data_IF_638260663084
#
_entry.id   IF_638260663084
#
_cell.length_a   1.000
_cell.length_b   1.000
_cell.length_c   1.000
_cell.angle_alpha   90.00
_cell.angle_beta   90.00
_cell.angle_gamma   90.00
#
_symmetry.space_group_name_H-M   'P 1'
#
loop_
_entity.id
_entity.type
_entity.pdbx_description
1 polymer ?
#
# COMPACT_ATOMS: atom_id res chain seq x y z
N UNK A 1 -16.23 1.65 11.04
CA UNK A 1 -14.94 0.98 11.09
C UNK A 1 -13.58 1.20 9.81
N UNK A 2 -12.79 1.15 10.59
CA UNK A 2 -11.74 1.62 9.70
C UNK A 2 -10.64 0.37 9.48
N UNK A 3 -10.31 -0.26 8.32
CA UNK A 3 -9.53 -1.37 7.86
C UNK A 3 -7.89 -0.52 8.10
N UNK A 4 -6.87 -0.98 8.10
CA UNK A 4 -5.64 -1.06 8.64
C UNK A 4 -4.80 -1.95 7.53
N UNK A 5 -4.07 -1.25 6.23
CA UNK A 5 -3.63 -2.93 5.80
C UNK A 5 -2.17 -2.54 5.37
N UNK A 6 -1.53 -4.04 5.93
CA UNK A 6 0.27 -3.29 6.32
C UNK A 6 0.43 -3.95 4.33
N UNK A 7 1.49 -3.75 3.98
CA UNK A 7 2.20 -4.07 2.57
C UNK A 7 3.68 -4.44 2.61
N UNK A 8 3.89 -5.39 1.50
CA UNK A 8 5.35 -5.12 1.46
C UNK A 8 5.27 -5.16 -0.02
N UNK A 9 6.55 -4.21 -0.82
CA UNK A 9 6.66 -3.70 -1.99
C UNK A 9 7.91 -4.09 -2.43
N UNK A 10 8.07 -4.55 -3.51
CA UNK A 10 9.50 -4.36 -4.78
C UNK A 10 9.58 -3.98 -5.99
N UNK A 11 10.53 -2.88 -5.72
CA UNK A 11 10.63 -1.80 -7.48
C UNK A 11 11.39 -2.50 -8.41
N UNK A 12 11.33 -2.47 -9.74
CA UNK A 12 12.24 -3.23 -10.44
C UNK A 12 13.73 -2.82 -10.52
N UNK A 13 14.00 -1.71 -9.86
CA UNK A 13 15.34 -1.39 -9.29
C UNK A 13 15.85 -2.27 -7.93
N UNK A 14 15.04 -3.06 -7.73
CA UNK A 14 15.20 -4.55 -5.95
C UNK A 14 14.63 -3.52 -5.04
N UNK A 15 14.46 -2.02 -5.08
CA UNK A 15 14.02 -1.94 -3.67
C UNK A 15 12.57 -2.18 -3.18
N UNK A 16 12.98 -2.11 -1.86
CA UNK A 16 11.78 -2.49 -1.15
C UNK A 16 11.27 -2.08 -0.14
N UNK A 17 10.36 -1.94 0.02
CA UNK A 17 9.09 -1.14 0.95
C UNK A 17 8.10 -1.47 1.49
N UNK A 18 8.18 -1.19 2.65
CA UNK A 18 7.31 -1.74 3.55
C UNK A 18 6.53 -0.65 4.24
N UNK A 19 5.32 -0.90 4.00
CA UNK A 19 4.08 0.79 4.23
C UNK A 19 2.51 -0.09 5.10
N UNK A 20 1.89 1.21 5.45
CA UNK A 20 0.77 1.03 6.10
C UNK A 20 -0.27 2.04 5.62
N UNK A 21 -1.18 1.16 5.84
CA UNK A 21 -2.87 2.82 4.98
C UNK A 21 -3.45 2.08 5.83
N UNK A 22 -4.53 3.65 5.90
CA UNK A 22 -6.06 2.73 6.59
C UNK A 22 -6.96 3.23 5.47
N UNK A 23 -7.77 2.45 5.01
CA UNK A 23 -9.11 2.36 3.98
C UNK A 23 -10.37 2.66 5.01
N UNK A 24 -11.07 3.27 4.85
CA UNK A 24 -12.64 3.54 5.11
C UNK A 24 -13.55 3.12 3.75
N UNK A 25 -14.28 2.13 4.03
CA UNK A 25 -15.07 1.44 3.45
C UNK A 25 -16.10 0.84 4.06
N UNK A 26 -17.61 0.09 3.45
CA UNK A 26 -18.68 0.09 4.24
C UNK A 26 -18.24 -1.51 3.78
N UNK A 27 -17.33 -2.10 2.65
CA UNK A 27 -17.41 -3.22 2.18
C UNK A 27 -15.95 -3.91 1.76
N UNK A 28 -15.72 -4.74 2.35
CA UNK A 28 -14.24 -5.48 2.16
C UNK A 28 -13.56 -5.63 0.90
N UNK A 29 -14.61 -5.88 0.11
CA UNK A 29 -14.27 -6.01 -1.83
C UNK A 29 -13.95 -5.46 -2.02
N UNK A 30 -13.94 -3.99 -1.89
CA UNK A 30 -13.78 -2.61 -2.59
C UNK A 30 -12.44 -2.13 -1.57
N UNK A 31 -12.15 -2.36 -0.34
CA UNK A 31 -10.66 -2.49 -0.09
C UNK A 31 -9.88 -2.79 -0.47
N UNK A 32 -9.96 -4.53 -0.68
CA UNK A 32 -8.61 -5.17 -1.35
C UNK A 32 -8.56 -4.72 -2.74
N UNK A 33 -9.62 -3.99 -3.96
CA UNK A 33 -9.10 -3.87 -5.13
C UNK A 33 -8.76 -2.23 -5.18
N UNK A 34 -8.78 -1.44 -3.87
CA UNK A 34 -7.94 0.37 -4.15
C UNK A 34 -7.15 -0.55 -3.23
N UNK A 35 -6.73 -1.45 -1.78
CA UNK A 35 -5.36 -1.70 -1.21
C UNK A 35 -4.23 -1.32 -2.72
N UNK A 36 -4.12 -2.09 -3.36
CA UNK A 36 -3.41 -2.18 -4.46
C UNK A 36 -2.88 -0.65 -5.04
N UNK A 37 -3.58 0.04 -5.54
CA UNK A 37 -3.91 1.59 -5.70
C UNK A 37 -3.21 2.70 -4.75
N UNK A 38 -3.61 1.70 -3.65
CA UNK A 38 -3.00 3.11 -2.60
C UNK A 38 -1.71 2.82 -1.90
N UNK A 39 -1.08 1.24 -2.03
CA UNK A 39 -0.22 0.83 -1.73
C UNK A 39 0.84 1.19 -2.53
N UNK A 40 0.45 1.54 -4.31
CA UNK A 40 1.21 2.15 -5.43
C UNK A 40 1.44 3.30 -4.94
N UNK A 41 0.50 4.50 -4.49
CA UNK A 41 0.61 6.10 -4.20
C UNK A 41 1.52 6.35 -2.74
N UNK A 42 1.52 5.37 -2.11
CA UNK A 42 2.47 5.23 -0.83
C UNK A 42 3.67 5.47 -1.35
N UNK A 43 3.95 4.66 -1.71
CA UNK A 43 5.76 4.24 -2.52
C UNK A 43 6.13 5.28 -2.88
N UNK A 44 5.35 5.51 -4.33
CA UNK A 44 5.40 6.99 -5.15
C UNK A 44 5.64 7.82 -4.23
N UNK A 45 4.80 8.18 -3.25
CA UNK A 45 5.39 9.36 -2.03
C UNK A 45 6.39 9.49 -1.66
N UNK A 46 6.60 8.15 -0.76
CA UNK A 46 8.12 7.98 -0.30
C UNK A 46 9.56 8.04 -0.93
N UNK A 47 9.44 7.66 -2.36
CA UNK A 47 10.37 7.46 -3.19
C UNK A 47 10.55 9.27 -3.69
N UNK A 48 9.59 9.95 -3.80
CA UNK A 48 9.51 11.66 -3.45
C UNK A 48 10.27 12.34 -2.63
N UNK A 49 9.89 11.68 -1.18
CA UNK A 49 10.33 11.87 -0.12
C UNK A 49 12.02 11.80 -0.18
N UNK A 50 12.47 10.45 -0.82
CA UNK A 50 13.71 10.56 -0.73
C UNK A 50 14.26 10.85 -2.05
N UNK A 51 13.85 11.55 -2.71
CA UNK A 51 14.50 12.20 -3.68
C UNK A 51 14.72 11.17 -4.84
N UNK A 52 14.07 10.20 -5.31
CA UNK A 52 14.16 8.92 -6.36
C UNK A 52 12.80 9.53 -6.73
N UNK A 53 13.06 9.44 -8.18
CA UNK A 53 12.09 9.64 -9.38
C UNK A 53 11.28 8.17 -9.32
N UNK A 54 10.69 8.62 -10.61
CA UNK A 54 9.24 7.45 -10.62
C UNK A 54 10.03 5.95 -10.92
N UNK A 55 9.60 5.20 -10.65
CA UNK A 55 9.59 3.27 -10.79
C UNK A 55 8.28 2.97 -10.76
N UNK A 56 8.65 1.92 -11.62
CA UNK A 56 7.49 0.53 -11.43
C UNK A 56 7.68 -0.32 -10.39
N UNK A 57 6.76 -0.61 -10.15
CA UNK A 57 6.33 -2.08 -8.94
C UNK A 57 6.55 -3.24 -9.52
N UNK A 58 7.59 -3.86 -9.14
CA UNK A 58 7.51 -5.50 -9.43
C UNK A 58 7.21 -6.42 -9.08
N UNK A 59 6.81 -6.28 -7.70
CA UNK A 59 5.37 -6.55 -6.77
C UNK A 59 4.92 -6.39 -5.59
N UNK A 60 3.44 -6.48 -5.55
CA UNK A 60 3.29 -6.11 -4.37
C UNK A 60 2.32 -7.33 -3.56
N UNK A 61 2.16 -7.54 -1.70
CA UNK A 61 1.95 -8.41 -1.44
C UNK A 61 1.15 -7.73 -0.09
N UNK A 62 -0.16 -8.15 0.06
CA UNK A 62 -0.78 -7.50 1.01
C UNK A 62 -0.82 -8.42 2.40
N UNK A 63 0.02 -8.06 3.68
CA UNK A 63 0.51 -9.26 4.62
C UNK A 63 -0.42 -8.98 5.79
N UNK A 64 -1.35 -7.68 5.70
CA UNK A 64 -2.40 -8.44 7.15
C UNK A 64 -3.51 -6.73 6.53
N UNK A 65 -4.22 -7.68 7.04
CA UNK A 65 -5.37 -6.67 7.07
C UNK A 65 -6.05 -6.88 8.58
N UNK A 66 -6.32 -5.57 9.17
CA UNK A 66 -6.62 -5.56 10.69
C UNK A 66 -7.76 -4.47 10.39
N UNK A 67 -9.41 -4.86 10.84
CA UNK A 67 -10.52 -4.37 10.86
C UNK A 67 -11.12 -3.78 12.68
N UNK A 68 -11.47 -2.71 12.81
CA UNK A 68 -11.25 -2.01 14.27
C UNK A 68 -12.71 -1.32 13.61
N UNK A 69 -13.91 -2.02 14.03
CA UNK A 69 -15.22 -1.59 14.30
C UNK A 69 -14.86 -0.51 15.62
N UNK A 70 -15.79 0.42 15.42
CA UNK A 70 -15.66 1.77 16.07
C UNK A 70 -17.10 1.50 17.18
#
# INVERSE_FOLDING_TARGET
MITFIDFHAETFDGQKYDGRFAASSEKMRVIREKAMTEAIEVIKVQRRMEGLGDIGIASISIIRVEIIEL
#
